data_IF_915240698119
#
_entry.id   IF_915240698119
#
_cell.length_a   1.000
_cell.length_b   1.000
_cell.length_c   1.000
_cell.angle_alpha   90.00
_cell.angle_beta   90.00
_cell.angle_gamma   90.00
#
_symmetry.space_group_name_H-M   'P 1'
#
loop_
_entity.id
_entity.type
_entity.pdbx_description
1 polymer ?
#
# COMPACT_ATOMS: atom_id res chain seq x y z
N UNK A 1 8.75 29.00 42.05
CA UNK A 1 8.47 28.84 41.28
C UNK A 1 9.66 27.64 40.08
N UNK A 2 9.52 26.73 39.79
CA UNK A 2 10.68 25.94 39.39
C UNK A 2 10.58 25.43 38.01
N UNK A 3 11.83 26.66 37.56
CA UNK A 3 11.75 26.66 36.30
C UNK A 3 12.28 25.40 35.13
N UNK A 4 10.80 24.84 34.41
CA UNK A 4 11.42 23.45 33.83
C UNK A 4 12.31 24.14 33.03
N UNK A 5 13.44 22.90 32.42
CA UNK A 5 14.89 22.94 31.96
C UNK A 5 13.86 22.40 30.56
N UNK A 6 14.74 22.58 29.39
CA UNK A 6 14.36 21.79 28.23
C UNK A 6 14.57 20.23 28.60
N UNK A 7 15.04 19.61 29.60
CA UNK A 7 15.10 18.37 29.71
C UNK A 7 14.07 17.70 30.84
N UNK A 8 13.82 18.31 31.46
CA UNK A 8 12.40 17.91 32.08
C UNK A 8 10.91 18.00 31.50
N UNK A 9 10.81 19.01 30.39
CA UNK A 9 9.70 19.12 29.17
C UNK A 9 9.66 17.79 28.50
N UNK A 10 10.87 17.63 28.41
CA UNK A 10 11.41 15.93 27.40
C UNK A 10 11.06 15.01 28.32
N UNK A 11 11.17 14.63 29.42
CA UNK A 11 11.17 13.31 30.37
C UNK A 11 9.89 13.99 30.99
N UNK A 12 8.97 14.57 31.19
CA UNK A 12 7.67 14.52 31.34
C UNK A 12 6.60 14.46 30.13
N UNK A 13 7.14 14.81 28.41
CA UNK A 13 6.38 14.06 27.16
C UNK A 13 6.86 12.77 27.43
N UNK A 14 7.84 12.03 27.66
CA UNK A 14 8.32 10.73 27.90
C UNK A 14 7.69 9.76 28.50
N UNK A 15 7.28 10.67 29.93
CA UNK A 15 6.52 9.51 30.68
C UNK A 15 4.75 9.74 30.15
N UNK A 16 4.38 10.99 29.56
CA UNK A 16 3.04 10.46 29.20
C UNK A 16 2.56 9.53 28.01
N UNK A 17 3.67 9.95 26.81
CA UNK A 17 3.47 8.82 25.56
C UNK A 17 3.47 7.54 25.78
N UNK A 18 3.75 7.03 27.33
CA UNK A 18 3.78 5.46 27.65
C UNK A 18 1.89 5.07 27.79
N UNK A 19 1.04 5.97 27.99
CA UNK A 19 -0.33 5.90 28.46
C UNK A 19 -1.06 5.50 26.68
N UNK A 20 -0.52 5.77 25.40
CA UNK A 20 -0.85 6.36 23.97
C UNK A 20 0.03 4.72 23.60
N UNK A 21 -0.51 4.49 22.16
CA UNK A 21 -0.03 3.83 21.42
C UNK A 21 0.89 3.82 20.69
N UNK A 22 1.49 4.81 20.52
CA UNK A 22 2.66 5.63 19.95
C UNK A 22 3.64 6.16 20.67
N UNK A 23 5.54 6.68 20.31
CA UNK A 23 6.26 7.42 20.82
C UNK A 23 6.47 8.30 19.91
N UNK A 24 6.94 9.57 20.86
CA UNK A 24 7.34 10.79 19.87
C UNK A 24 8.86 10.76 19.36
N UNK A 25 9.25 10.46 18.50
CA UNK A 25 10.57 10.34 18.11
C UNK A 25 11.41 11.50 17.70
N UNK A 26 12.41 11.37 18.41
CA UNK A 26 13.57 12.70 17.74
C UNK A 26 12.68 13.83 18.44
N UNK A 27 12.27 13.81 19.75
CA UNK A 27 11.71 14.79 20.71
C UNK A 27 12.89 16.20 21.07
N UNK A 28 12.83 17.23 20.27
CA UNK A 28 13.37 18.32 20.95
C UNK A 28 12.15 19.40 21.40
N UNK A 29 12.80 20.03 22.44
CA UNK A 29 12.47 21.45 23.28
C UNK A 29 13.19 22.31 23.05
N UNK A 30 12.80 23.55 22.63
CA UNK A 30 13.38 24.71 22.60
C UNK A 30 12.48 25.89 23.32
N UNK A 31 13.77 26.91 24.07
CA UNK A 31 12.75 27.70 24.63
C UNK A 31 12.60 28.99 23.65
N UNK A 32 11.27 29.31 23.93
CA UNK A 32 10.85 30.62 22.54
C UNK A 32 11.79 31.72 22.13
N UNK A 33 12.49 32.40 21.84
CA UNK A 33 13.17 33.72 21.74
C UNK A 33 12.36 34.78 21.99
N UNK A 34 11.07 34.63 21.62
CA UNK A 34 9.71 35.92 22.30
C UNK A 34 9.38 35.64 23.63
N UNK A 35 9.09 34.52 23.82
CA UNK A 35 8.39 34.53 25.45
C UNK A 35 9.39 33.12 26.06
N UNK A 36 10.37 33.36 27.39
CA UNK A 36 10.98 33.07 28.14
C UNK A 36 10.03 31.78 28.85
N UNK A 37 8.77 32.05 29.42
CA UNK A 37 8.03 30.80 29.54
C UNK A 37 7.29 30.01 28.73
N UNK A 38 7.72 30.39 27.45
CA UNK A 38 7.06 29.02 26.14
C UNK A 38 8.48 28.05 25.45
N UNK A 39 7.77 26.95 25.52
CA UNK A 39 8.80 25.67 24.98
C UNK A 39 7.79 25.61 23.16
N UNK A 40 9.14 25.58 22.54
CA UNK A 40 8.87 25.03 21.21
C UNK A 40 9.24 23.19 21.17
N UNK A 41 8.31 22.80 20.59
CA UNK A 41 8.33 21.34 20.50
C UNK A 41 8.80 20.41 19.50
N UNK A 42 9.68 19.84 19.39
CA UNK A 42 10.01 19.63 17.64
C UNK A 42 10.07 18.28 17.64
N UNK A 43 8.85 17.00 16.84
CA UNK A 43 9.42 15.89 16.57
C UNK A 43 9.45 15.11 15.52
N UNK A 44 9.18 14.13 15.07
CA UNK A 44 9.67 13.40 13.87
C UNK A 44 8.41 13.31 13.64
N UNK A 45 7.13 13.02 14.51
CA UNK A 45 5.80 12.50 14.57
C UNK A 45 4.62 13.13 13.70
N UNK A 46 3.85 12.78 12.80
CA UNK A 46 3.64 13.62 11.61
C UNK A 46 1.89 13.60 12.51
N UNK A 47 1.79 12.55 13.06
CA UNK A 47 0.02 12.86 13.99
C UNK A 47 -0.04 13.56 14.77
N UNK A 48 -1.02 14.87 14.40
CA UNK A 48 -0.87 15.94 15.07
C UNK A 48 -1.94 16.06 15.98
N UNK A 49 -2.90 14.57 16.07
CA UNK A 49 -3.91 14.28 17.04
C UNK A 49 -2.85 13.36 18.55
N UNK A 50 -1.93 12.59 17.53
CA UNK A 50 -1.09 12.17 18.67
C UNK A 50 -0.72 13.02 19.25
N UNK A 51 0.64 13.84 18.74
CA UNK A 51 1.22 14.65 19.58
C UNK A 51 -0.22 15.34 20.64
N UNK A 52 -0.87 15.91 19.85
CA UNK A 52 -1.64 17.03 20.98
C UNK A 52 -2.36 15.92 22.05
N UNK A 53 -2.59 14.96 22.27
CA UNK A 53 -3.03 14.16 22.82
C UNK A 53 -1.91 13.90 24.19
N UNK A 54 -0.91 13.75 23.76
CA UNK A 54 0.55 13.24 24.65
C UNK A 54 1.04 14.58 25.23
N UNK A 55 0.60 15.72 24.49
CA UNK A 55 1.17 16.98 25.16
C UNK A 55 0.21 17.38 26.16
N UNK A 56 -0.75 17.47 25.82
CA UNK A 56 -2.14 17.73 26.88
C UNK A 56 -1.98 16.61 28.38
N UNK A 57 -1.67 15.58 27.65
CA UNK A 57 -1.69 14.67 29.17
C UNK A 57 -0.22 14.91 30.33
N UNK A 58 0.81 15.26 28.89
CA UNK A 58 2.53 15.91 29.63
C UNK A 58 1.75 17.20 30.46
N UNK A 59 1.11 18.31 29.73
CA UNK A 59 0.79 19.74 30.74
C UNK A 59 -0.62 19.91 30.40
N UNK A 60 -1.21 19.51 31.71
CA UNK A 60 -2.75 19.24 31.92
C UNK A 60 -3.09 21.05 31.81
N UNK A 61 -2.29 21.69 32.78
CA UNK A 61 -2.60 23.24 32.91
C UNK A 61 -1.52 23.99 31.42
N UNK A 62 -0.99 23.57 30.63
CA UNK A 62 -0.66 24.44 29.59
C UNK A 62 -1.25 24.74 28.31
N UNK A 63 -1.31 26.17 27.52
CA UNK A 63 -1.85 26.30 26.75
C UNK A 63 -1.00 25.68 25.31
N UNK A 64 -1.51 24.75 25.39
CA UNK A 64 -1.21 23.81 23.60
C UNK A 64 -1.33 24.39 22.30
N UNK A 65 -1.04 25.48 21.62
CA UNK A 65 -1.18 25.49 20.29
C UNK A 65 -1.27 24.38 19.59
N UNK A 66 -1.99 24.51 17.89
CA UNK A 66 -2.29 23.62 17.47
C UNK A 66 -0.99 23.30 16.48
N UNK A 67 -0.55 21.48 16.73
CA UNK A 67 0.82 21.08 16.08
C UNK A 67 0.72 21.64 14.33
N UNK A 68 1.94 22.35 14.27
CA UNK A 68 1.92 22.54 12.44
C UNK A 68 2.81 21.73 12.32
N UNK A 69 3.12 20.69 10.82
CA UNK A 69 3.92 19.90 10.51
C UNK A 69 4.55 20.83 9.59
N UNK A 70 5.84 21.22 9.82
CA UNK A 70 6.70 21.28 9.05
C UNK A 70 7.35 20.56 8.06
N UNK A 71 6.99 20.52 7.05
CA UNK A 71 7.59 19.17 6.36
C UNK A 71 8.65 19.95 5.62
N UNK A 72 9.82 20.18 5.98
CA UNK A 72 11.22 20.52 5.66
C UNK A 72 11.72 19.71 4.22
N UNK A 73 11.41 18.80 4.12
CA UNK A 73 11.90 17.97 2.77
C UNK A 73 11.16 18.31 1.63
N UNK A 74 10.29 18.52 1.72
CA UNK A 74 8.77 19.19 0.61
C UNK A 74 9.10 20.67 -0.02
N UNK A 75 9.86 21.33 0.41
CA UNK A 75 9.76 22.53 -0.46
C UNK A 75 10.85 22.59 -0.86
N UNK A 76 12.50 21.87 -0.74
CA UNK A 76 13.54 21.83 -1.46
C UNK A 76 13.52 21.02 -2.51
N UNK A 77 12.79 19.85 -2.24
CA UNK A 77 12.16 18.53 -3.27
C UNK A 77 11.30 19.54 -4.16
N UNK A 78 10.51 20.43 -3.74
CA UNK A 78 9.12 21.03 -4.86
C UNK A 78 10.05 21.75 -5.76
N UNK A 79 11.20 22.60 -5.09
CA UNK A 79 11.67 23.98 -6.10
C UNK A 79 12.66 22.59 -6.80
N UNK A 80 13.49 21.64 -6.53
CA UNK A 80 14.41 21.21 -6.94
C UNK A 80 13.68 20.44 -8.80
N UNK A 81 12.20 19.58 -8.49
CA UNK A 81 11.72 18.75 -9.20
C UNK A 81 10.62 19.63 -10.05
N UNK A 82 10.20 20.83 -9.60
CA UNK A 82 9.14 21.17 -9.78
C UNK A 82 8.49 21.34 -11.15
N UNK A 83 8.98 20.90 -12.62
CA UNK A 83 8.93 20.70 -13.64
C UNK A 83 8.69 18.83 -13.62
N UNK A 84 9.00 18.09 -12.63
CA UNK A 84 8.85 16.84 -13.04
C UNK A 84 8.29 16.18 -11.62
N UNK A 85 7.32 16.99 -10.61
CA UNK A 85 6.40 16.50 -9.78
C UNK A 85 5.22 17.07 -10.29
N UNK A 86 4.47 16.53 -10.73
CA UNK A 86 2.54 16.30 -10.32
C UNK A 86 2.37 16.65 -8.83
N UNK A 87 2.64 17.92 -8.80
CA UNK A 87 1.87 18.80 -7.10
C UNK A 87 -0.25 17.96 -7.43
N UNK A 88 -0.18 17.28 -6.52
CA UNK A 88 -1.35 17.46 -6.29
C UNK A 88 -1.65 18.86 -6.04
N UNK A 89 -2.46 19.56 -6.35
CA UNK A 89 -2.92 20.83 -6.09
C UNK A 89 -4.45 21.37 -5.51
N UNK A 90 -4.57 21.85 -4.66
CA UNK A 90 -6.24 22.13 -4.09
C UNK A 90 -6.96 22.20 -5.72
N UNK A 91 -8.29 21.64 -5.73
CA UNK A 91 -8.92 21.68 -7.16
C UNK A 91 -10.24 22.89 -6.67
N UNK A 92 -9.88 23.22 -5.67
CA UNK A 92 -10.77 24.43 -5.00
C UNK A 92 -12.64 23.89 -5.22
N UNK A 93 -12.94 22.22 -4.65
CA UNK A 93 -14.05 22.16 -5.39
C UNK A 93 -15.52 23.31 -4.61
N UNK A 94 -16.67 23.22 -5.15
CA UNK A 94 -17.50 23.65 -5.30
C UNK A 94 -18.91 22.81 -5.30
N UNK A 95 -19.62 22.14 -4.46
CA UNK A 95 -21.09 21.31 -4.22
C UNK A 95 -21.81 22.32 -4.97
N UNK A 96 -22.43 21.86 -6.44
CA UNK A 96 -23.34 22.93 -7.01
C UNK A 96 -24.73 22.17 -7.33
N UNK A 97 -24.55 20.87 -7.11
CA UNK A 97 -26.08 20.10 -6.52
C UNK A 97 -25.92 18.74 -5.82
N UNK A 98 -26.69 18.83 -5.25
CA UNK A 98 -26.72 17.56 -3.87
C UNK A 98 -28.42 17.29 -4.20
N UNK A 99 -28.40 16.07 -4.72
CA UNK A 99 -30.33 15.55 -4.71
C UNK A 99 -30.03 14.12 -4.57
N UNK A 100 -31.06 13.23 -3.78
CA UNK A 100 -31.56 12.00 -3.25
C UNK A 100 -32.08 11.32 -4.80
N UNK A 101 -30.91 10.24 -5.03
CA UNK A 101 -31.25 9.58 -5.91
C UNK A 101 -33.00 8.69 -6.00
N UNK A 102 -34.03 9.31 -6.30
CA UNK A 102 -35.45 8.87 -6.37
C UNK A 102 -35.64 7.63 -7.71
N UNK A 103 -36.94 7.43 -7.50
CA UNK A 103 -37.36 6.13 -8.56
C UNK A 103 -37.61 7.14 -10.16
N UNK A 104 -38.17 8.15 -9.74
CA UNK A 104 -38.24 9.85 -10.77
C UNK A 104 -37.25 10.51 -11.49
N UNK A 105 -35.77 10.10 -10.97
CA UNK A 105 -34.10 10.67 -11.22
C UNK A 105 -33.96 9.06 -12.64
N UNK A 106 -34.26 7.98 -11.79
CA UNK A 106 -33.84 7.05 -12.46
C UNK A 106 -34.63 6.65 -13.58
N UNK A 107 -36.05 7.00 -13.86
CA UNK A 107 -37.12 6.96 -14.93
C UNK A 107 -35.99 8.34 -16.19
N UNK A 108 -35.39 9.22 -15.52
CA UNK A 108 -34.62 10.24 -16.42
C UNK A 108 -33.47 9.47 -16.24
N UNK A 109 -32.85 8.52 -15.24
CA UNK A 109 -31.15 8.37 -15.47
C UNK A 109 -30.88 7.31 -15.37
N UNK A 110 -31.21 5.90 -16.19
CA UNK A 110 -31.17 5.13 -16.21
C UNK A 110 -29.65 4.50 -15.15
N UNK A 111 -28.87 4.88 -15.38
CA UNK A 111 -27.40 4.67 -14.82
C UNK A 111 -27.48 4.80 -13.32
N UNK A 112 -28.73 5.19 -12.54
CA UNK A 112 -28.63 4.97 -11.47
C UNK A 112 -29.24 4.25 -10.88
N UNK A 113 -30.14 3.21 -11.33
CA UNK A 113 -30.66 2.31 -10.87
C UNK A 113 -30.07 1.39 -9.97
N UNK A 114 -28.85 1.30 -9.93
CA UNK A 114 -27.87 0.71 -8.98
C UNK A 114 -27.64 1.14 -7.37
N UNK A 115 -28.24 2.20 -7.45
CA UNK A 115 -27.78 3.33 -6.41
C UNK A 115 -29.13 4.50 -6.18
N UNK A 116 -30.06 3.34 -6.26
CA UNK A 116 -31.63 3.69 -5.88
C UNK A 116 -31.49 3.59 -3.93
N UNK A 117 -31.96 5.20 -3.63
CA UNK A 117 -32.22 5.36 -2.73
C UNK A 117 -30.42 6.59 -1.84
N UNK A 118 -29.44 6.27 -2.80
CA UNK A 118 -28.22 6.94 -2.82
C UNK A 118 -28.23 8.39 -2.62
N UNK A 119 -27.11 9.31 -3.22
CA UNK A 119 -26.91 10.14 -2.93
C UNK A 119 -26.30 11.33 -4.03
N UNK A 120 -26.72 11.61 -4.95
CA UNK A 120 -26.09 12.41 -6.00
C UNK A 120 -25.03 13.84 -5.75
N UNK A 121 -23.75 14.35 -5.97
CA UNK A 121 -23.59 15.11 -5.50
C UNK A 121 -22.56 15.94 -7.15
N UNK A 122 -23.39 16.88 -7.50
CA UNK A 122 -22.26 17.33 -8.70
C UNK A 122 -21.51 18.53 -8.09
N UNK A 123 -19.74 18.06 -7.48
CA UNK A 123 -18.73 18.81 -7.68
C UNK A 123 -18.05 19.73 -8.79
N UNK A 124 -18.26 21.02 -8.60
CA UNK A 124 -17.24 21.94 -9.77
C UNK A 124 -15.86 21.73 -9.30
N UNK A 125 -14.76 22.18 -9.81
CA UNK A 125 -13.91 22.38 -9.55
C UNK A 125 -12.82 23.60 -10.78
N UNK A 126 -12.48 24.32 -10.01
CA UNK A 126 -12.05 25.28 -10.47
C UNK A 126 -10.06 24.78 -11.38
N UNK A 127 -9.91 23.75 -10.82
CA UNK A 127 -8.98 23.46 -11.76
C UNK A 127 -9.34 21.88 -12.02
N UNK A 128 -8.85 21.85 -13.57
CA UNK A 128 -9.23 20.48 -14.03
C UNK A 128 -8.61 19.66 -13.67
N UNK A 129 -9.49 18.28 -13.61
CA UNK A 129 -8.50 17.22 -12.90
C UNK A 129 -9.34 16.06 -13.69
N UNK A 130 -8.47 14.92 -14.31
CA UNK A 130 -8.78 13.78 -14.87
C UNK A 130 -9.55 12.94 -13.71
N UNK A 131 -10.46 12.03 -14.29
CA UNK A 131 -11.43 11.36 -13.77
C UNK A 131 -10.19 10.21 -13.03
N UNK A 132 -9.33 9.60 -13.42
CA UNK A 132 -8.03 9.03 -12.81
C UNK A 132 -7.48 9.74 -11.21
N UNK A 133 -7.30 10.69 -11.66
CA UNK A 133 -6.97 11.54 -11.01
C UNK A 133 -7.45 11.98 -9.56
N UNK A 134 -9.20 12.29 -9.47
CA UNK A 134 -10.24 12.18 -8.94
C UNK A 134 -10.00 10.84 -8.04
N UNK A 135 -10.40 9.76 -8.57
CA UNK A 135 -10.19 8.73 -8.06
C UNK A 135 -9.02 8.69 -6.89
N UNK A 136 -8.02 8.42 -7.48
CA UNK A 136 -6.66 8.61 -6.56
C UNK A 136 -6.83 9.10 -5.57
N UNK A 137 -7.26 10.43 -6.15
CA UNK A 137 -7.37 11.44 -4.51
C UNK A 137 -8.42 11.07 -3.47
N UNK A 138 -9.37 10.38 -4.11
CA UNK A 138 -10.41 9.48 -3.08
C UNK A 138 -9.74 8.62 -2.40
N UNK A 139 -8.78 8.04 -3.29
CA UNK A 139 -8.37 6.46 -2.67
C UNK A 139 -7.08 6.88 -1.70
N UNK A 140 -6.65 7.70 -1.81
CA UNK A 140 -5.27 8.60 -1.18
C UNK A 140 -6.40 8.80 0.37
N UNK A 141 -7.45 9.93 0.20
CA UNK A 141 -8.02 10.55 1.11
C UNK A 141 -8.15 9.09 2.28
N UNK A 142 -8.48 7.77 2.25
CA UNK A 142 -8.75 6.84 3.29
C UNK A 142 -7.62 6.88 4.24
N UNK A 143 -6.47 7.04 3.68
CA UNK A 143 -5.24 6.64 4.32
C UNK A 143 -4.51 8.07 4.86
N UNK A 144 -5.34 8.76 5.22
CA UNK A 144 -5.41 9.81 6.34
C UNK A 144 -5.31 9.39 7.63
N UNK A 145 -5.17 10.30 8.52
CA UNK A 145 -5.51 10.35 9.86
C UNK A 145 -6.70 10.61 10.22
N UNK A 146 -6.76 11.69 9.68
CA UNK A 146 -8.50 12.53 9.79
C UNK A 146 -9.77 11.97 9.22
N UNK A 147 -9.71 11.16 8.29
CA UNK A 147 -10.33 10.50 7.33
C UNK A 147 -10.55 8.98 7.82
N UNK A 148 -9.91 8.52 8.65
CA UNK A 148 -10.21 6.88 9.53
C UNK A 148 -11.81 6.98 10.13
N UNK A 149 -11.83 8.24 10.54
CA UNK A 149 -13.22 8.30 11.31
C UNK A 149 -14.83 8.02 10.46
N UNK A 150 -14.30 8.67 9.00
CA UNK A 150 -15.51 8.52 7.95
C UNK A 150 -15.91 7.24 7.69
N UNK A 151 -17.31 6.81 7.14
CA UNK A 151 -17.76 5.10 6.85
C UNK A 151 -17.33 5.32 5.43
N UNK A 152 -16.11 4.39 4.48
CA UNK A 152 -15.75 3.93 3.57
C UNK A 152 -16.20 2.54 3.29
N UNK A 153 -17.06 2.21 3.28
CA UNK A 153 -18.15 0.98 3.43
C UNK A 153 -18.82 1.16 2.20
N UNK A 154 -19.20 2.30 1.85
CA UNK A 154 -20.56 2.55 0.78
C UNK A 154 -19.74 2.33 -0.68
N UNK A 155 -20.48 2.02 -1.21
CA UNK A 155 -20.27 1.68 -2.59
C UNK A 155 -20.52 3.26 -3.62
N UNK A 156 -19.64 3.66 -4.61
CA UNK A 156 -19.62 5.14 -5.44
C UNK A 156 -19.05 4.71 -6.47
N UNK A 157 -19.27 5.71 -7.55
CA UNK A 157 -18.73 5.65 -8.73
C UNK A 157 -18.81 7.44 -9.19
N UNK A 158 -17.86 7.50 -9.95
CA UNK A 158 -17.70 8.73 -10.13
C UNK A 158 -17.99 9.11 -12.12
N UNK A 159 -18.82 9.54 -11.97
CA UNK A 159 -19.50 9.87 -13.72
C UNK A 159 -19.39 11.52 -14.14
N UNK A 160 -19.72 12.04 -15.25
CA UNK A 160 -19.95 12.87 -16.04
C UNK A 160 -20.76 13.48 -15.12
N UNK A 161 -20.64 15.03 -15.34
CA UNK A 161 -22.01 15.89 -15.03
C UNK A 161 -23.37 15.89 -15.39
N UNK A 162 -23.58 15.14 -16.76
CA UNK A 162 -24.52 14.61 -17.39
C UNK A 162 -24.67 12.92 -17.15
N UNK A 163 -24.33 12.26 -16.16
CA UNK A 163 -24.01 11.02 -16.11
C UNK A 163 -23.27 9.45 -16.55
N UNK A 164 -22.72 10.61 -18.04
CA UNK A 164 -21.86 9.48 -18.80
C UNK A 164 -20.80 8.98 -18.46
N UNK A 165 -19.82 7.73 -19.12
CA UNK A 165 -18.93 7.43 -18.25
C UNK A 165 -17.68 8.82 -18.96
N UNK A 166 -17.01 8.45 -18.55
CA UNK A 166 -15.36 9.77 -18.61
C UNK A 166 -14.42 8.75 -19.45
N UNK A 167 -13.61 9.60 -20.13
CA UNK A 167 -12.67 9.10 -20.82
C UNK A 167 -11.52 9.28 -19.59
N UNK A 168 -10.96 8.11 -18.83
CA UNK A 168 -9.74 8.26 -17.89
C UNK A 168 -8.76 9.24 -17.44
N UNK A 169 -8.19 10.06 -18.95
CA UNK A 169 -7.03 11.20 -19.11
C UNK A 169 -7.56 12.14 -19.71
N UNK A 170 -8.89 12.38 -19.61
CA UNK A 170 -9.49 13.93 -20.37
C UNK A 170 -9.75 14.50 -19.17
N UNK A 171 -9.39 15.54 -18.58
CA UNK A 171 -9.52 16.47 -17.97
C UNK A 171 -10.86 17.62 -17.82
N UNK A 172 -11.28 17.48 -16.75
CA UNK A 172 -12.74 17.58 -16.45
C UNK A 172 -12.61 18.80 -15.46
N UNK A 173 -13.64 19.60 -15.55
CA UNK A 173 -13.97 20.77 -14.28
C UNK A 173 -15.35 20.49 -13.30
N UNK A 174 -16.01 19.65 -13.64
CA UNK A 174 -17.24 19.17 -12.70
C UNK A 174 -17.16 17.60 -13.27
N UNK A 175 -17.61 16.97 -11.97
CA UNK A 175 -17.94 15.11 -12.34
C UNK A 175 -18.95 15.26 -10.84
N UNK A 176 -19.90 13.92 -11.52
CA UNK A 176 -20.63 13.59 -10.36
C UNK A 176 -20.33 12.61 -9.64
N UNK A 177 -20.40 12.81 -8.39
CA UNK A 177 -20.45 11.53 -7.66
C UNK A 177 -21.93 11.15 -6.84
N UNK A 178 -21.42 9.47 -7.09
CA UNK A 178 -22.92 8.64 -6.61
C UNK A 178 -22.28 7.81 -6.01
N UNK A 179 -23.27 7.94 -4.57
CA UNK A 179 -23.12 6.61 -3.88
C UNK A 179 -24.31 6.52 -3.26
N UNK A 180 -24.25 4.92 -2.71
CA UNK A 180 -25.66 4.31 -1.97
C UNK A 180 -25.45 4.07 -0.24
N UNK A 181 -26.15 3.78 0.65
CA UNK A 181 -26.13 3.06 1.46
C UNK A 181 -26.61 1.66 1.26
N UNK A 182 -25.74 0.84 1.72
CA UNK A 182 -26.28 -0.54 1.61
C UNK A 182 -27.51 -0.89 2.15
N UNK A 183 -28.25 -0.48 2.98
CA UNK A 183 -29.64 -0.39 3.45
C UNK A 183 -30.52 0.26 2.81
N UNK A 184 -30.29 1.04 2.43
CA UNK A 184 -31.02 2.07 1.71
C UNK A 184 -32.20 1.27 0.77
N UNK A 185 -31.74 0.52 -0.08
CA UNK A 185 -32.44 -0.32 -1.32
C UNK A 185 -33.30 -1.08 -0.70
N UNK A 186 -33.27 -1.49 0.53
CA UNK A 186 -33.97 -2.42 1.40
C UNK A 186 -35.24 -2.25 2.61
N UNK A 187 -35.17 -1.04 3.08
CA UNK A 187 -35.23 -0.02 4.13
C UNK A 187 -35.39 1.86 3.91
N UNK A 188 -36.31 2.27 4.44
CA UNK A 188 -36.47 3.77 4.66
C UNK A 188 -35.48 4.31 5.56
N UNK A 189 -34.47 5.00 5.34
CA UNK A 189 -33.43 5.65 6.47
C UNK A 189 -34.26 7.01 7.06
N UNK A 190 -34.06 6.52 8.75
CA UNK A 190 -34.22 7.73 9.58
C UNK A 190 -33.42 9.36 8.70
N UNK A 191 -34.13 10.44 9.18
CA UNK A 191 -33.84 11.61 8.79
C UNK A 191 -32.49 11.39 9.48
N UNK A 192 -31.97 11.05 10.77
CA UNK A 192 -30.85 11.57 11.26
C UNK A 192 -29.81 10.46 10.43
N UNK A 193 -29.86 9.32 9.93
CA UNK A 193 -29.08 8.08 9.36
C UNK A 193 -28.78 8.89 7.96
N UNK A 194 -29.82 9.61 7.45
CA UNK A 194 -29.90 9.99 5.89
C UNK A 194 -28.59 10.99 6.13
N UNK A 195 -29.03 12.25 6.91
CA UNK A 195 -28.25 13.52 7.40
C UNK A 195 -26.48 13.04 7.12
N UNK A 196 -26.69 12.07 8.34
CA UNK A 196 -24.71 11.24 8.40
C UNK A 196 -24.27 10.87 7.31
N UNK A 197 -24.72 9.68 6.58
CA UNK A 197 -24.66 9.33 4.99
C UNK A 197 -24.22 10.58 4.44
N UNK A 198 -24.88 11.66 4.09
CA UNK A 198 -24.79 12.80 2.86
C UNK A 198 -23.70 13.46 3.83
N UNK A 199 -23.35 13.64 4.98
CA UNK A 199 -22.30 14.42 5.75
C UNK A 199 -21.12 13.69 5.55
N UNK A 200 -20.55 12.44 5.24
CA UNK A 200 -20.37 11.16 5.21
C UNK A 200 -19.75 11.79 3.82
N UNK A 201 -20.57 11.08 3.05
CA UNK A 201 -19.96 11.19 1.53
C UNK A 201 -19.92 12.55 0.65
N UNK A 202 -20.21 13.51 1.11
CA UNK A 202 -19.83 15.26 0.94
C UNK A 202 -18.14 15.73 1.41
N UNK A 203 -18.67 15.23 2.74
CA UNK A 203 -17.04 15.31 3.07
C UNK A 203 -15.74 14.99 2.74
N UNK A 204 -16.43 13.27 2.17
CA UNK A 204 -14.92 12.59 1.24
C UNK A 204 -14.89 13.24 -0.31
N UNK A 205 -16.03 13.95 -0.63
CA UNK A 205 -15.77 14.06 -1.83
C UNK A 205 -15.33 15.84 -1.77
N UNK A 206 -15.37 16.82 -0.64
CA UNK A 206 -14.76 17.54 -0.71
C UNK A 206 -13.33 17.43 -0.15
N UNK A 207 -12.84 16.39 0.04
CA UNK A 207 -11.53 16.27 1.27
C UNK A 207 -10.58 15.78 0.26
N UNK A 208 -11.16 14.93 -0.95
CA UNK A 208 -10.37 14.63 -2.26
C UNK A 208 -9.93 15.50 -3.10
N UNK A 209 -10.77 16.69 -3.47
CA UNK A 209 -10.99 17.56 -4.34
C UNK A 209 -9.77 18.79 -3.45
N UNK A 210 -10.08 18.68 -2.32
CA UNK A 210 -9.07 19.38 -1.67
C UNK A 210 -7.87 18.79 -1.68
N UNK A 211 -7.62 17.82 -1.68
CA UNK A 211 -6.15 17.22 -1.27
C UNK A 211 -4.85 18.12 -1.47
N UNK A 212 -4.04 18.37 -1.08
CA UNK A 212 -3.13 19.16 -1.64
C UNK A 212 -1.98 17.66 -1.07
N UNK A 213 -1.55 17.33 -2.36
CA UNK A 213 0.07 16.29 -2.03
C UNK A 213 0.81 16.91 -3.22
N UNK A 214 2.28 16.09 -2.58
CA UNK A 214 3.40 16.38 -3.58
C UNK A 214 4.31 15.20 -3.81
N UNK A 215 3.36 13.87 -3.99
CA UNK A 215 4.21 12.89 -4.19
C UNK A 215 3.09 12.05 -4.71
N UNK A 216 3.41 11.02 -5.58
CA UNK A 216 3.01 9.30 -5.85
C UNK A 216 3.04 8.71 -4.70
N UNK A 217 2.74 8.63 -3.53
CA UNK A 217 3.00 7.88 -2.34
C UNK A 217 4.24 7.12 -2.83
N UNK A 218 5.82 7.44 -2.81
CA UNK A 218 6.75 6.64 -2.35
C UNK A 218 6.46 5.92 -0.79
N UNK A 219 6.33 4.76 -1.29
CA UNK A 219 5.78 3.67 -0.30
C UNK A 219 7.61 3.07 0.24
N UNK A 220 7.67 4.42 1.63
CA UNK A 220 8.85 4.61 2.83
C UNK A 220 8.01 3.35 3.38
N UNK A 221 8.46 2.17 2.99
CA UNK A 221 8.93 1.11 4.12
C UNK A 221 9.61 1.92 4.78
N UNK A 222 9.55 2.05 6.59
CA UNK A 222 10.61 1.84 7.41
C UNK A 222 11.98 0.88 7.05
N UNK A 223 12.71 1.18 6.64
CA UNK A 223 14.23 0.14 6.47
C UNK A 223 14.31 -0.83 7.80
N UNK A 224 13.88 -0.86 8.78
CA UNK A 224 13.53 -1.85 9.85
C UNK A 224 12.43 -3.08 9.42
N UNK A 225 11.48 -3.15 8.66
CA UNK A 225 10.53 -3.48 8.28
C UNK A 225 10.88 -4.78 6.79
N UNK A 226 11.58 -3.58 5.93
CA UNK A 226 12.31 -3.96 4.92
C UNK A 226 13.35 -5.26 5.39
N UNK A 227 13.86 -4.68 5.95
CA UNK A 227 15.29 -5.79 6.13
C UNK A 227 14.70 -6.97 7.43
N UNK A 228 13.37 -6.77 8.10
CA UNK A 228 13.12 -7.93 8.73
C UNK A 228 12.61 -8.75 7.95
N UNK A 229 11.93 -8.36 6.90
CA UNK A 229 10.78 -9.20 5.64
C UNK A 229 12.01 -9.75 4.60
N UNK A 230 13.03 -9.46 4.13
CA UNK A 230 13.88 -9.87 3.54
C UNK A 230 15.00 -11.01 4.79
N UNK A 231 15.12 -11.00 5.93
CA UNK A 231 15.73 -11.92 7.08
C UNK A 231 14.71 -13.16 7.03
N UNK A 232 13.66 -13.07 6.96
CA UNK A 232 12.75 -13.21 7.00
C UNK A 232 12.35 -14.56 6.08
N UNK A 233 12.37 -13.63 4.97
CA UNK A 233 12.44 -14.67 3.25
C UNK A 233 13.61 -15.23 3.35
N UNK A 234 14.83 -15.03 3.68
CA UNK A 234 16.33 -15.47 3.44
C UNK A 234 16.03 -16.96 4.92
N UNK A 235 15.50 -17.05 5.58
CA UNK A 235 15.53 -17.82 6.79
C UNK A 235 14.44 -18.99 5.51
N UNK A 236 13.13 -18.40 5.58
CA UNK A 236 11.95 -19.21 4.86
C UNK A 236 12.77 -20.23 3.60
N UNK A 237 13.45 -19.35 2.76
CA UNK A 237 14.11 -20.11 1.71
C UNK A 237 14.98 -21.30 2.29
N UNK A 238 16.32 -21.39 3.20
CA UNK A 238 17.21 -21.99 3.66
C UNK A 238 16.24 -23.33 4.83
N UNK A 239 15.13 -23.01 5.08
CA UNK A 239 14.37 -23.96 6.10
C UNK A 239 13.93 -24.81 4.69
N UNK A 240 13.22 -23.96 4.12
CA UNK A 240 12.38 -25.44 2.80
C UNK A 240 13.45 -25.47 2.13
N UNK A 241 14.47 -25.39 1.68
CA UNK A 241 15.82 -26.24 1.28
C UNK A 241 16.01 -27.03 1.93
N UNK A 242 16.26 -27.25 3.43
CA UNK A 242 16.80 -28.06 4.56
C UNK A 242 15.32 -29.13 4.53
N UNK A 243 14.51 -28.71 4.24
CA UNK A 243 12.78 -29.52 4.92
C UNK A 243 12.67 -30.56 2.97
N UNK A 244 13.18 -29.84 2.09
CA UNK A 244 13.39 -30.69 1.19
C UNK A 244 14.67 -31.77 1.30
N UNK A 245 15.91 -31.10 1.10
CA UNK A 245 17.22 -31.90 1.09
C UNK A 245 16.34 -33.60 2.33
N UNK A 246 16.05 -33.32 3.42
CA UNK A 246 15.34 -34.39 4.44
C UNK A 246 14.57 -35.23 3.82
N UNK A 247 13.49 -34.58 3.58
CA UNK A 247 12.51 -35.54 2.73
C UNK A 247 12.62 -36.09 1.24
N UNK A 248 14.07 -35.82 0.70
CA UNK A 248 14.23 -36.71 -0.12
C UNK A 248 15.50 -37.71 0.11
N UNK A 249 16.14 -37.15 1.04
CA UNK A 249 16.77 -38.33 2.06
C UNK A 249 15.53 -39.60 2.26
N UNK A 250 15.06 -39.22 3.10
CA UNK A 250 14.03 -40.18 3.66
C UNK A 250 13.40 -41.04 2.45
N UNK A 251 12.97 -40.31 1.35
CA UNK A 251 12.37 -40.84 0.55
C UNK A 251 12.73 -42.04 -0.09
N UNK A 252 14.13 -41.61 -1.10
CA UNK A 252 14.94 -42.58 -1.71
C UNK A 252 15.86 -43.63 -1.20
N UNK A 253 16.03 -42.94 0.39
CA UNK A 253 17.42 -44.27 0.90
C UNK A 253 18.81 -44.34 0.66
N UNK A 254 18.56 -42.98 -0.09
CA UNK A 254 20.81 -43.40 -0.70
C UNK A 254 20.55 -41.95 -0.78
N UNK A 255 21.55 -41.54 -0.23
CA UNK A 255 22.07 -39.93 -0.04
C UNK A 255 22.46 -38.98 -1.32
N UNK A 256 22.89 -39.88 -2.28
CA UNK A 256 23.59 -39.57 -3.77
C UNK A 256 22.16 -39.01 -4.16
N UNK A 257 20.95 -39.63 -4.03
CA UNK A 257 19.77 -38.99 -5.01
C UNK A 257 19.54 -37.72 -4.07
N UNK A 258 19.53 -37.75 -3.04
CA UNK A 258 19.44 -36.26 -2.02
C UNK A 258 20.62 -35.42 -3.33
N UNK A 259 21.88 -36.08 -2.56
CA UNK A 259 22.72 -34.83 -3.11
C UNK A 259 22.33 -33.77 -4.90
N UNK A 260 22.62 -35.29 -5.79
CA UNK A 260 22.03 -35.00 -7.18
C UNK A 260 20.68 -33.88 -7.52
N UNK A 261 19.44 -34.23 -6.58
CA UNK A 261 18.68 -33.31 -6.59
C UNK A 261 19.11 -31.91 -6.23
N UNK A 262 19.37 -31.68 -5.02
CA UNK A 262 19.99 -30.17 -4.69
C UNK A 262 20.89 -29.54 -5.42
N UNK A 263 21.98 -30.99 -5.98
CA UNK A 263 22.71 -29.54 -7.35
C UNK A 263 21.86 -29.33 -8.09
N UNK A 264 20.84 -30.13 -8.82
CA UNK A 264 20.28 -29.51 -9.92
C UNK A 264 19.27 -28.56 -9.52
N UNK A 265 18.67 -28.19 -8.24
CA UNK A 265 17.74 -27.23 -7.78
C UNK A 265 18.47 -26.04 -7.64
N UNK A 266 19.65 -26.08 -7.17
CA UNK A 266 20.38 -25.15 -6.79
C UNK A 266 20.81 -24.75 -8.11
N UNK A 267 21.09 -25.09 -9.39
CA UNK A 267 21.28 -24.82 -10.92
C UNK A 267 20.46 -24.24 -11.15
N UNK A 268 19.24 -24.64 -10.88
CA UNK A 268 17.55 -23.66 -11.29
C UNK A 268 17.82 -22.54 -10.58
N UNK A 269 17.63 -22.64 -9.44
CA UNK A 269 17.54 -21.20 -9.01
C UNK A 269 18.70 -20.43 -9.31
N UNK A 270 20.07 -20.46 -9.54
CA UNK A 270 21.20 -19.78 -9.80
C UNK A 270 21.06 -18.79 -11.13
N UNK A 271 20.23 -20.05 -12.06
CA UNK A 271 20.08 -19.22 -13.71
C UNK A 271 19.06 -18.30 -13.57
N UNK A 272 17.92 -19.21 -12.49
CA UNK A 272 16.84 -18.47 -13.05
C UNK A 272 17.00 -16.91 -12.10
N UNK A 273 17.62 -16.98 -10.95
CA UNK A 273 18.15 -15.72 -10.13
C UNK A 273 18.70 -14.92 -10.84
N UNK A 274 19.59 -15.57 -11.72
CA UNK A 274 20.89 -14.51 -12.66
C UNK A 274 20.29 -14.04 -14.06
N UNK A 275 19.25 -14.72 -14.62
CA UNK A 275 18.14 -14.42 -15.27
C UNK A 275 17.34 -13.08 -15.10
N UNK A 276 16.62 -13.15 -14.16
CA UNK A 276 16.21 -12.35 -13.01
C UNK A 276 17.01 -10.95 -13.56
N UNK A 277 18.24 -11.06 -12.73
CA UNK A 277 19.43 -9.85 -12.48
C UNK A 277 19.65 -9.37 -13.46
N UNK A 278 19.94 -10.23 -14.71
CA UNK A 278 19.91 -9.60 -16.20
C UNK A 278 19.24 -9.07 -17.00
N UNK A 279 17.89 -9.06 -16.66
CA UNK A 279 16.82 -8.54 -17.19
C UNK A 279 17.01 -7.18 -16.32
N UNK A 280 17.18 -6.69 -15.05
CA UNK A 280 17.35 -5.63 -14.55
C UNK A 280 18.06 -4.52 -15.36
N UNK A 281 19.00 -4.88 -15.75
CA UNK A 281 20.50 -4.49 -16.73
C UNK A 281 19.51 -4.15 -18.16
N UNK A 282 19.14 -5.54 -18.75
CA UNK A 282 18.87 -5.37 -20.23
C UNK A 282 17.35 -4.33 -20.31
N UNK A 283 16.86 -4.20 -19.28
CA UNK A 283 15.16 -3.82 -19.20
C UNK A 283 15.59 -2.17 -19.83
N UNK A 284 17.27 -1.32 -19.66
CA UNK A 284 17.23 -0.12 -20.27
C UNK A 284 17.74 0.09 -21.72
N UNK A 285 18.01 -1.03 -22.10
CA UNK A 285 18.35 -1.52 -23.90
C UNK A 285 17.13 -1.39 -24.40
N UNK A 286 17.29 -0.83 -26.11
CA UNK A 286 15.76 -1.21 -26.95
C UNK A 286 16.07 -2.54 -27.31
N UNK A 287 16.09 -3.48 -26.59
CA UNK A 287 16.07 -5.26 -27.23
C UNK A 287 15.23 -5.46 -25.65
N UNK A 288 15.20 -5.00 -24.47
CA UNK A 288 14.25 -4.94 -23.55
C UNK A 288 13.07 -4.21 -23.80
N UNK A 289 13.06 -3.19 -23.91
CA UNK A 289 11.95 -2.35 -24.50
C UNK A 289 10.82 -3.37 -25.64
N UNK A 290 11.61 -3.61 -26.23
CA UNK A 290 11.05 -4.58 -27.42
C UNK A 290 10.35 -5.43 -27.12
N UNK A 291 11.41 -6.62 -25.64
CA UNK A 291 10.65 -7.84 -25.30
C UNK A 291 9.79 -7.76 -24.01
N UNK A 292 9.46 -6.10 -24.05
CA UNK A 292 8.43 -6.01 -22.73
C UNK A 292 8.95 -6.46 -21.17
N UNK A 293 10.39 -6.31 -21.19
CA UNK A 293 10.97 -6.24 -20.06
C UNK A 293 11.55 -5.01 -19.19
N UNK A 294 10.21 -5.08 -18.00
CA UNK A 294 10.29 -4.29 -17.28
C UNK A 294 11.77 -4.32 -15.81
N UNK A 295 11.87 -3.31 -14.90
CA UNK A 295 12.80 -3.53 -13.96
C UNK A 295 12.41 -4.21 -12.93
N UNK A 296 13.27 -5.39 -12.98
CA UNK A 296 12.33 -6.71 -12.12
C UNK A 296 13.24 -6.62 -11.05
N UNK A 297 12.50 -5.91 -10.06
CA UNK A 297 12.31 -5.42 -8.20
C UNK A 297 12.74 -6.84 -7.34
N UNK A 298 13.57 -7.62 -7.39
CA UNK A 298 13.15 -8.41 -6.27
C UNK A 298 12.35 -8.08 -4.88
N UNK A 299 10.86 -8.31 -4.94
CA UNK A 299 10.27 -8.23 -3.71
C UNK A 299 9.50 -9.86 -3.74
N UNK A 300 8.67 -9.39 -2.42
CA UNK A 300 8.00 -10.68 -2.17
C UNK A 300 7.13 -11.92 -3.00
N UNK A 301 6.44 -10.96 -4.38
CA UNK A 301 5.81 -11.70 -5.18
C UNK A 301 7.07 -12.60 -6.43
N UNK A 302 8.24 -11.96 -6.30
CA UNK A 302 9.77 -12.87 -7.12
C UNK A 302 9.71 -14.06 -6.37
N UNK A 303 9.55 -13.82 -4.51
CA UNK A 303 10.53 -14.66 -3.79
C UNK A 303 9.07 -15.74 -3.59
N UNK A 304 7.92 -15.56 -4.23
CA UNK A 304 6.81 -16.69 -4.27
C UNK A 304 6.88 -16.98 -6.03
N UNK A 305 7.25 -16.81 -6.46
CA UNK A 305 7.31 -17.51 -7.91
C UNK A 305 8.68 -18.05 -7.56
N UNK A 306 9.66 -17.57 -7.18
CA UNK A 306 11.13 -18.22 -7.13
C UNK A 306 10.33 -20.19 -6.30
N UNK A 307 10.15 -19.75 -5.21
CA UNK A 307 9.52 -21.09 -4.46
C UNK A 307 8.22 -22.28 -5.39
N UNK A 308 7.75 -21.35 -6.13
CA UNK A 308 6.94 -21.98 -7.41
C UNK A 308 7.47 -22.97 -8.33
N UNK A 309 8.87 -22.61 -8.88
CA UNK A 309 9.40 -22.89 -9.81
C UNK A 309 10.35 -24.03 -9.34
N UNK A 310 10.81 -23.92 -7.58
CA UNK A 310 11.54 -24.74 -6.98
C UNK A 310 10.55 -25.99 -7.10
N UNK A 311 9.26 -25.49 -6.61
CA UNK A 311 8.09 -26.83 -6.45
C UNK A 311 8.11 -27.65 -7.53
N UNK A 312 7.79 -27.26 -8.43
CA UNK A 312 7.83 -27.77 -10.19
C UNK A 312 9.41 -28.32 -10.33
N UNK A 313 10.61 -27.73 -10.16
CA UNK A 313 11.69 -28.17 -10.70
C UNK A 313 12.12 -29.78 -9.95
N UNK A 314 11.47 -29.44 -8.84
CA UNK A 314 11.66 -31.04 -7.98
C UNK A 314 10.78 -32.11 -8.23
N UNK A 315 9.50 -31.48 -8.49
CA UNK A 315 8.46 -32.85 -8.86
C UNK A 315 9.05 -33.26 -10.28
N UNK A 316 9.24 -32.72 -11.18
CA UNK A 316 9.90 -33.23 -12.06
C UNK A 316 11.23 -34.51 -11.91
N UNK A 317 12.29 -33.92 -11.00
CA UNK A 317 13.21 -35.21 -9.84
C UNK A 317 12.56 -35.87 -9.59
N UNK A 318 11.55 -35.88 -9.12
CA UNK A 318 10.94 -37.31 -8.09
C UNK A 318 10.24 -37.93 -8.79
N UNK A 319 9.77 -37.49 -10.19
CA UNK A 319 9.16 -38.43 -11.26
C UNK A 319 10.48 -39.27 -11.73
N UNK A 320 11.18 -38.53 -12.09
CA UNK A 320 12.50 -39.11 -12.94
C UNK A 320 13.51 -40.58 -11.89
N UNK A 321 13.12 -39.86 -10.69
CA UNK A 321 13.99 -40.99 -9.97
C UNK A 321 13.02 -41.88 -9.33
N UNK A 322 11.89 -41.67 -9.00
CA UNK A 322 11.06 -42.88 -8.79
C UNK A 322 11.11 -43.84 -9.75
N UNK A 323 10.94 -43.07 -11.29
CA UNK A 323 11.24 -44.35 -12.35
C UNK A 323 11.99 -45.15 -12.14
N UNK A 324 13.58 -44.42 -12.25
CA UNK A 324 14.99 -45.21 -11.97
C UNK A 324 15.16 -46.08 -10.57
N UNK A 325 14.03 -45.84 -9.81
CA UNK A 325 14.27 -47.12 -8.95
C UNK A 325 13.10 -48.02 -9.10
N UNK A 326 12.01 -47.57 -10.15
CA UNK A 326 11.05 -48.78 -10.31
C UNK A 326 11.83 -50.02 -11.50
N UNK A 327 12.95 -49.03 -12.64
CA UNK A 327 13.12 -49.88 -13.45
C UNK A 327 14.45 -50.33 -12.90
N UNK A 328 15.27 -50.19 -11.64
CA UNK A 328 16.05 -50.54 -11.37
C UNK A 328 16.11 -52.22 -10.48
N UNK A 329 14.79 -52.31 -10.28
CA UNK A 329 14.56 -52.96 -9.00
C UNK A 329 15.03 -53.70 -8.15
N UNK A 330 16.36 -55.20 -8.22
CA UNK A 330 17.06 -55.52 -6.93
C UNK A 330 18.45 -55.32 -8.04
N UNK A 331 18.50 -55.33 -9.45
CA UNK A 331 19.85 -54.60 -9.77
C UNK A 331 20.66 -53.75 -9.29
N UNK A 332 21.92 -53.33 -9.97
CA UNK A 332 22.96 -52.30 -9.44
C UNK A 332 22.72 -51.41 -10.77
N UNK A 333 22.99 -49.93 -10.08
CA UNK A 333 22.59 -49.06 -10.94
C UNK A 333 23.16 -49.22 -12.09
N UNK A 334 22.94 -48.81 -13.65
CA UNK A 334 23.65 -49.11 -14.87
C UNK A 334 22.81 -47.63 -15.89
N UNK A 335 23.96 -47.04 -15.76
CA UNK A 335 23.80 -46.04 -17.28
C UNK A 335 22.58 -46.19 -18.50
N UNK A 336 22.49 -47.66 -18.77
CA UNK A 336 21.08 -48.27 -19.70
C UNK A 336 19.76 -47.91 -18.60
N UNK A 337 19.78 -47.95 -17.54
CA UNK A 337 18.40 -48.01 -16.46
C UNK A 337 18.23 -46.79 -16.45
N UNK A 338 18.99 -45.60 -16.42
CA UNK A 338 19.07 -44.45 -15.99
C UNK A 338 18.42 -43.68 -17.60
N UNK A 339 19.14 -43.95 -18.75
CA UNK A 339 18.76 -43.77 -19.90
C UNK A 339 17.11 -44.18 -20.27
N UNK A 340 17.06 -45.13 -20.13
CA UNK A 340 15.47 -45.60 -20.19
C UNK A 340 14.24 -45.43 -19.30
N UNK A 341 15.26 -44.75 -18.00
CA UNK A 341 13.86 -44.30 -17.41
C UNK A 341 13.44 -43.04 -17.52
N UNK A 342 14.79 -42.00 -18.34
CA UNK A 342 14.30 -40.96 -18.64
C UNK A 342 13.72 -40.31 -19.55
N UNK A 343 13.60 -41.71 -20.64
CA UNK A 343 12.74 -41.59 -22.04
C UNK A 343 11.27 -41.84 -21.25
N UNK A 344 11.03 -42.55 -20.21
CA UNK A 344 9.72 -42.90 -20.29
C UNK A 344 9.04 -42.02 -19.22
N UNK A 345 9.71 -41.46 -19.22
CA UNK A 345 9.10 -39.30 -18.17
C UNK A 345 8.65 -38.77 -19.35
#
# INVERSE_FOLDING_TARGET
>A
PGGHTAETVISAIQKAQGKFGGELSNLRATKDTKSPAAFVITTSQVNKSLVKNVLTTAFADANISEPQVDEVVNNAIRTAFADELEIQQNLQPEIALQEKISEELIDSYPELADFLGGIKIICKIERAATPEEINARLADLRFKPDMQNLNWSYDYEILGPDLNEMEPNQPVNSFAYISVEPEAGFRELSEEEWTRFVENETTKVLAAARLEGSLPRVRQFDPSVGAEAKTRALIAVILSLFAIVTYIWIRFGNVRYGIAAIVALVHDVCITLGAITACTYIAATPIGERLLIGDFKINLAIIAALLTIIGYSLNDTIVVFDRIRENRRKDRLNPQIINNSINQT
#
